data_IF_456653714003
#
_entry.id   IF_456653714003
#
_cell.length_a   1.000
_cell.length_b   1.000
_cell.length_c   1.000
_cell.angle_alpha   90.00
_cell.angle_beta   90.00
_cell.angle_gamma   90.00
#
_symmetry.space_group_name_H-M   'P 1'
#
loop_
_entity.id
_entity.type
_entity.pdbx_description
1 polymer ?
#
# COMPACT_ATOMS: atom_id res chain seq x y z
N UNK A 1 10.48 0.32 -5.19
CA UNK A 1 8.50 -0.01 -5.17
C UNK A 1 8.66 -0.71 -6.15
N UNK A 2 9.37 -0.99 -7.25
CA UNK A 2 9.12 -2.06 -8.44
C UNK A 2 9.08 -3.31 -7.95
N UNK A 3 10.63 -3.53 -6.99
CA UNK A 3 10.55 -5.34 -6.43
C UNK A 3 9.45 -5.09 -5.87
N UNK A 4 8.80 -4.63 -5.24
CA UNK A 4 7.36 -4.63 -4.02
C UNK A 4 6.51 -5.20 -4.88
N UNK A 5 6.29 -4.45 -6.00
CA UNK A 5 4.77 -5.03 -7.43
C UNK A 5 5.07 -6.11 -7.88
N UNK A 6 6.52 -6.09 -8.53
CA UNK A 6 7.02 -7.36 -9.18
C UNK A 6 7.12 -8.11 -8.37
N UNK A 7 6.83 -8.64 -6.56
CA UNK A 7 7.62 -9.61 -6.27
C UNK A 7 6.39 -11.47 -6.90
N UNK A 8 7.13 -12.21 -6.50
CA UNK A 8 6.09 -13.12 -7.05
C UNK A 8 4.84 -13.77 -6.72
N UNK A 9 4.24 -14.45 -7.13
CA UNK A 9 2.63 -14.99 -6.05
C UNK A 9 2.89 -16.03 -5.60
N UNK A 10 4.28 -16.59 -5.50
CA UNK A 10 4.63 -17.65 -4.23
C UNK A 10 4.73 -16.52 -2.86
N UNK A 11 5.48 -15.48 -2.82
CA UNK A 11 6.02 -14.55 -2.16
C UNK A 11 4.47 -14.01 -1.61
N UNK A 12 3.83 -13.58 -2.32
CA UNK A 12 2.16 -12.58 -2.08
C UNK A 12 1.25 -13.99 -1.31
N UNK A 13 1.28 -15.31 -1.39
CA UNK A 13 0.94 -16.62 -0.81
C UNK A 13 1.22 -16.72 0.48
N UNK A 14 2.95 -16.68 0.75
CA UNK A 14 3.09 -16.76 1.95
C UNK A 14 2.90 -15.47 3.04
N UNK A 15 2.86 -14.03 2.44
CA UNK A 15 2.36 -13.07 3.31
C UNK A 15 1.04 -13.13 3.69
N UNK A 16 -0.06 -13.94 2.49
CA UNK A 16 -1.59 -14.32 3.67
C UNK A 16 -1.37 -15.23 4.59
N UNK A 17 -0.33 -16.57 4.42
CA UNK A 17 -0.41 -17.58 5.33
C UNK A 17 0.63 -17.07 6.77
N UNK A 18 0.99 -16.23 6.86
CA UNK A 18 1.93 -15.22 7.90
C UNK A 18 0.96 -14.91 8.57
N UNK A 19 -0.05 -14.30 8.21
CA UNK A 19 -1.55 -13.37 8.27
C UNK A 19 -2.96 -14.31 8.77
N UNK A 20 -2.23 -15.84 9.16
CA UNK A 20 -3.44 -16.74 9.07
C UNK A 20 -4.57 -16.67 8.34
N UNK A 21 -4.61 -16.41 6.45
CA UNK A 21 -5.09 -16.71 5.68
C UNK A 21 -5.68 -15.31 5.00
N UNK A 22 -5.67 -14.24 6.41
CA UNK A 22 -6.15 -12.74 5.38
C UNK A 22 -5.52 -12.54 4.18
N UNK A 23 -5.89 -12.12 3.30
CA UNK A 23 -5.57 -11.57 2.56
C UNK A 23 -5.39 -9.68 2.58
N UNK A 24 -4.92 -9.03 2.53
CA UNK A 24 -5.15 -7.45 2.48
C UNK A 24 -5.30 -7.42 0.84
N UNK A 25 -5.69 -5.98 0.81
CA UNK A 25 -6.06 -5.27 -0.02
C UNK A 25 -5.15 -4.59 -0.77
N UNK A 26 -4.38 -5.08 -2.35
CA UNK A 26 -3.78 -4.54 -3.38
C UNK A 26 -3.65 -2.90 -2.70
N UNK A 27 -2.39 -2.39 -2.59
CA UNK A 27 -1.85 -1.14 -2.72
C UNK A 27 -2.56 -0.30 -3.94
N UNK A 28 -3.09 1.15 -3.77
CA UNK A 28 -3.29 2.16 -5.06
C UNK A 28 -1.78 3.15 -4.94
N UNK A 29 -1.61 3.97 -5.73
CA UNK A 29 -0.61 4.72 -6.31
C UNK A 29 -0.18 5.47 -4.63
N UNK A 30 -1.61 5.42 -3.80
CA UNK A 30 -1.16 6.95 -3.20
C UNK A 30 -0.53 5.53 -2.23
N UNK A 31 -0.96 4.61 -1.96
CA UNK A 31 0.01 3.50 -1.04
C UNK A 31 1.30 3.13 -0.92
N UNK A 32 1.23 2.84 -2.42
CA UNK A 32 2.70 2.59 -2.19
C UNK A 32 3.71 3.87 -2.57
N UNK A 33 2.72 5.11 -2.62
CA UNK A 33 4.64 6.11 -2.28
C UNK A 33 4.13 6.67 -0.85
N UNK A 34 3.46 6.11 0.28
CA UNK A 34 3.56 6.41 1.36
C UNK A 34 4.08 5.59 2.28
N UNK A 35 4.09 4.46 1.09
CA UNK A 35 4.92 3.20 2.07
C UNK A 35 6.45 3.61 1.39
N UNK A 36 7.00 4.41 0.27
CA UNK A 36 8.21 4.88 -0.67
C UNK A 36 8.84 5.62 0.71
N UNK A 37 8.10 6.43 1.21
CA UNK A 37 8.23 7.66 1.95
C UNK A 37 8.07 7.31 3.38
N UNK A 38 7.33 6.47 4.14
CA UNK A 38 7.40 5.91 5.23
C UNK A 38 8.90 5.24 5.30
N UNK A 39 9.50 4.18 4.59
CA UNK A 39 11.48 3.45 4.50
C UNK A 39 12.06 5.17 4.37
N UNK A 40 11.94 5.94 3.73
CA UNK A 40 13.14 7.12 4.05
C UNK A 40 12.77 7.88 5.02
N UNK A 41 11.98 8.12 5.67
CA UNK A 41 11.38 9.05 6.98
C UNK A 41 12.36 7.96 7.94
N UNK A 42 12.03 6.45 8.27
CA UNK A 42 12.55 5.73 9.63
C UNK A 42 13.91 6.17 9.75
N UNK A 43 14.77 6.56 8.82
CA UNK A 43 16.23 7.23 9.49
C UNK A 43 16.13 8.20 10.29
N UNK A 44 14.93 8.89 9.86
CA UNK A 44 14.72 10.64 10.16
C UNK A 44 13.99 10.61 11.45
N UNK A 45 12.90 9.55 11.16
CA UNK A 45 11.63 10.10 12.66
C UNK A 45 12.03 8.71 13.33
N UNK A 46 13.04 8.51 14.45
CA UNK A 46 12.68 7.37 15.47
C UNK A 46 11.30 6.90 15.74
N UNK A 47 10.57 8.02 15.97
CA UNK A 47 9.09 7.49 16.80
C UNK A 47 8.22 7.65 15.55
N UNK A 48 8.34 6.15 15.21
CA UNK A 48 7.44 5.69 13.96
C UNK A 48 5.86 6.17 13.82
N UNK A 49 5.96 7.54 14.35
CA UNK A 49 4.29 8.07 13.75
C UNK A 49 3.64 8.00 12.58
N UNK A 50 2.81 6.96 12.86
CA UNK A 50 2.15 6.47 10.94
C UNK A 50 1.36 7.71 10.60
N UNK A 51 0.32 9.13 11.59
CA UNK A 51 0.00 9.47 11.43
C UNK A 51 0.88 10.56 10.95
N UNK A 52 1.77 11.45 11.66
CA UNK A 52 2.95 11.88 10.59
C UNK A 52 3.51 11.83 9.36
N UNK A 53 3.69 10.49 9.19
CA UNK A 53 4.07 10.18 7.86
C UNK A 53 3.11 9.72 6.74
N UNK A 54 1.82 9.65 7.42
CA UNK A 54 0.99 10.17 6.28
C UNK A 54 0.46 11.54 5.93
N UNK A 55 0.34 12.08 6.90
CA UNK A 55 0.00 13.66 6.89
C UNK A 55 1.14 14.39 5.76
N UNK A 56 2.37 14.09 5.79
CA UNK A 56 3.63 14.99 5.39
C UNK A 56 3.47 13.84 3.69
N UNK A 57 3.11 13.02 3.59
CA UNK A 57 2.91 12.20 2.27
C UNK A 57 1.97 12.20 1.75
N UNK A 58 0.75 12.92 2.39
CA UNK A 58 -0.97 13.72 1.63
C UNK A 58 -0.82 14.77 1.53
N UNK A 59 0.37 15.86 1.48
CA UNK A 59 1.36 16.98 1.48
C UNK A 59 1.98 17.11 0.22
N UNK A 60 2.66 16.04 0.09
CA UNK A 60 3.73 16.20 -0.88
C UNK A 60 2.98 15.37 -2.17
N UNK A 61 2.26 14.33 -1.86
CA UNK A 61 1.67 13.56 -3.35
C UNK A 61 1.28 14.49 -4.36
N UNK A 62 0.55 15.70 -4.27
CA UNK A 62 0.44 16.70 -5.15
C UNK A 62 1.12 17.36 -5.73
N UNK A 63 2.23 17.74 -4.53
CA UNK A 63 3.43 18.73 -5.38
C UNK A 63 4.79 17.16 -6.43
N UNK A 64 4.32 16.41 -5.84
CA UNK A 64 5.66 15.22 -7.13
C UNK A 64 5.40 15.42 -8.26
N UNK A 65 6.27 15.13 -9.21
CA UNK A 65 5.99 15.76 -10.52
C UNK A 65 4.93 14.55 -10.69
N UNK A 66 4.63 14.74 -12.62
CA UNK A 66 3.60 14.59 -13.24
C UNK A 66 4.61 12.88 -13.02
N UNK A 67 5.35 12.57 -13.59
CA UNK A 67 6.40 11.30 -14.08
C UNK A 67 5.88 10.36 -12.74
N UNK A 68 6.40 11.33 -11.61
CA UNK A 68 6.38 10.64 -10.52
C UNK A 68 5.41 9.84 -10.01
N UNK A 69 4.06 10.42 -10.30
CA UNK A 69 2.65 10.42 -9.85
C UNK A 69 2.18 9.11 -11.27
N UNK A 70 2.55 9.54 -12.32
CA UNK A 70 2.05 8.54 -13.40
C UNK A 70 2.77 7.09 -13.17
N UNK A 71 3.88 6.76 -12.75
CA UNK A 71 4.78 5.67 -12.13
C UNK A 71 4.43 4.92 -10.97
N UNK A 72 3.59 5.49 -10.19
CA UNK A 72 3.07 5.09 -9.29
C UNK A 72 1.62 4.50 -9.60
N UNK A 73 0.77 5.14 -10.42
CA UNK A 73 -0.62 4.73 -11.25
C UNK A 73 -0.22 3.96 -11.73
N UNK A 74 0.88 3.47 -12.13
CA UNK A 74 1.68 2.37 -13.63
C UNK A 74 1.31 0.81 -12.33
N UNK A 75 2.64 1.39 -11.53
CA UNK A 75 2.61 0.23 -10.74
C UNK A 75 1.33 0.03 -9.90
N UNK A 76 0.67 0.98 -8.72
CA UNK A 76 -0.54 0.60 -9.03
C UNK A 76 -1.77 -0.61 -9.73
N UNK A 77 -1.39 -0.42 -10.99
CA UNK A 77 -2.45 -1.19 -11.73
C UNK A 77 -2.08 -2.44 -11.90
N UNK A 78 -0.34 -2.14 -11.87
CA UNK A 78 0.25 -4.08 -11.97
C UNK A 78 0.11 -4.65 -10.55
N UNK A 79 0.25 -4.25 -9.64
CA UNK A 79 -0.26 -4.21 -8.06
C UNK A 79 -1.71 -5.03 -8.26
N UNK A 80 -2.35 -4.08 -8.62
CA UNK A 80 -3.48 -4.92 -8.34
C UNK A 80 -3.83 -6.16 -9.24
N UNK A 81 -3.22 -5.91 -10.45
CA UNK A 81 -3.03 -7.37 -11.51
C UNK A 81 -2.72 -8.32 -11.06
N UNK A 82 -0.98 -8.48 -10.53
CA UNK A 82 -1.21 -9.53 -9.69
C UNK A 82 -1.47 -10.31 -8.15
N UNK A 83 -1.94 -9.18 -7.82
CA UNK A 83 -2.56 -9.48 -6.50
C UNK A 83 -4.00 -10.25 -7.30
N UNK A 84 -4.67 -9.82 -8.09
CA UNK A 84 -5.67 -10.73 -8.70
C UNK A 84 -4.97 -12.15 -8.96
N UNK A 85 -3.45 -12.66 -10.13
CA UNK A 85 -3.27 -13.42 -10.48
C UNK A 85 -3.34 -14.35 -9.10
N UNK A 86 -2.71 -13.38 -8.28
CA UNK A 86 -2.19 -14.47 -6.93
C UNK A 86 -3.05 -15.12 -5.78
N UNK A 87 -4.23 -14.30 -5.96
CA UNK A 87 -5.68 -14.64 -4.95
C UNK A 87 -6.56 -14.49 -5.89
N UNK A 88 -7.25 -15.25 -6.78
CA UNK A 88 -8.16 -15.50 -7.82
C UNK A 88 -9.72 -15.77 -6.62
N UNK A 89 -9.44 -16.20 -5.70
CA UNK A 89 -10.72 -15.44 -4.90
C UNK A 89 -11.18 -14.66 -4.34
N UNK A 90 -10.16 -13.95 -4.35
CA UNK A 90 -10.09 -12.80 -3.10
C UNK A 90 -11.68 -11.90 -3.64
N UNK A 91 -12.17 -10.98 -2.52
CA UNK A 91 -13.14 -10.25 -2.66
C UNK A 91 -12.99 -9.18 -1.85
N UNK A 92 -12.79 -7.75 -2.10
CA UNK A 92 -13.34 -6.95 -0.80
C UNK A 92 -14.47 -7.08 -0.71
N UNK A 93 -14.60 -7.50 0.76
CA UNK A 93 -15.65 -7.22 1.45
C UNK A 93 -15.42 -6.08 2.43
N UNK A 94 -16.17 -5.11 2.71
CA UNK A 94 -15.91 -4.23 3.29
C UNK A 94 -16.46 -4.39 4.55
N UNK A 95 -15.31 -4.56 5.89
CA UNK A 95 -16.13 -5.05 7.79
C UNK A 95 -17.05 -3.53 7.41
N UNK A 96 -18.29 -3.95 7.81
CA UNK A 96 -19.45 -2.91 8.43
C UNK A 96 -19.02 -3.08 10.22
N UNK A 97 -17.89 -1.92 9.76
CA UNK A 97 -17.22 -1.43 11.04
C UNK A 97 -18.16 -0.08 11.86
N UNK A 98 -19.21 -1.24 12.47
CA UNK A 98 -20.25 -0.42 13.72
C UNK A 98 -19.02 0.65 14.42
N UNK A 99 -18.71 1.37 13.71
CA UNK A 99 -18.26 2.34 14.63
C UNK A 99 -18.31 4.25 14.70
N UNK A 100 -19.24 4.72 15.58
CA UNK A 100 -19.16 6.31 15.93
C UNK A 100 -18.15 7.03 15.10
N UNK A 101 -18.44 7.70 14.28
CA UNK A 101 -17.38 9.16 13.78
C UNK A 101 -17.03 9.96 15.40
N UNK A 102 -15.72 9.69 15.35
CA UNK A 102 -15.01 10.12 15.83
C UNK A 102 -14.90 11.88 15.59
N UNK A 103 -15.69 12.53 15.95
CA UNK A 103 -15.62 13.84 15.74
C UNK A 103 -14.85 14.69 16.12
#
# INVERSE_FOLDING_TARGET
MDAWVNRSAEVRRQEVEKRNGYVTRPMNSFMLYRSAFAERTKHWCLQNNHQVVSSVAGESWPLEPQEVRDQYNDWAKLERANHAAAHPGYKFSPSKSTNKRRK
#
